data_IF_165136762370
#
_entry.id   IF_165136762370
#
_cell.length_a   1.000
_cell.length_b   1.000
_cell.length_c   1.000
_cell.angle_alpha   90.00
_cell.angle_beta   90.00
_cell.angle_gamma   90.00
#
_symmetry.space_group_name_H-M   'P 1'
#
loop_
_entity.id
_entity.type
_entity.pdbx_description
1 polymer ?
#
# COMPACT_ATOMS: atom_id res chain seq x y z
N UNK A 1 -3.63 11.14 -14.80
CA UNK A 1 -4.38 11.30 -13.26
C UNK A 1 -4.46 13.19 -13.75
N UNK A 2 -5.69 13.51 -12.92
CA UNK A 2 -5.52 14.97 -13.21
C UNK A 2 -5.87 15.75 -11.52
N UNK A 3 -5.95 16.93 -11.41
CA UNK A 3 -5.89 17.76 -10.25
C UNK A 3 -6.99 18.90 -10.90
N UNK A 4 -8.30 18.89 -10.16
CA UNK A 4 -9.47 20.03 -10.45
C UNK A 4 -9.12 20.99 -9.37
N UNK A 5 -9.31 22.11 -9.05
CA UNK A 5 -9.77 22.77 -8.02
C UNK A 5 -10.98 23.72 -8.55
N UNK A 6 -11.97 23.00 -7.22
CA UNK A 6 -13.00 24.57 -7.23
C UNK A 6 -12.83 25.48 -5.71
N UNK A 7 -13.73 26.63 -6.75
CA UNK A 7 -13.28 27.95 -5.38
C UNK A 7 -14.39 28.22 -5.33
N UNK A 8 -15.46 29.12 -4.50
CA UNK A 8 -16.02 29.61 -4.50
C UNK A 8 -15.82 30.82 -3.28
N UNK A 9 -16.56 32.17 -3.55
CA UNK A 9 -16.17 33.25 -3.33
C UNK A 9 -16.86 33.85 -1.77
N UNK A 10 -17.59 32.71 -1.65
CA UNK A 10 -18.60 33.02 -0.27
C UNK A 10 -18.43 32.21 1.07
N UNK A 11 -17.63 31.59 1.79
CA UNK A 11 -18.35 30.74 3.40
C UNK A 11 -17.05 30.76 4.05
N UNK A 12 -17.13 31.25 5.15
CA UNK A 12 -16.17 31.67 6.73
C UNK A 12 -15.72 30.57 6.96
N UNK A 13 -15.87 29.82 6.52
CA UNK A 13 -14.71 27.97 6.70
C UNK A 13 -13.59 28.27 6.19
N UNK A 14 -12.54 27.98 6.49
CA UNK A 14 -11.14 27.57 5.86
C UNK A 14 -10.80 26.34 5.79
N UNK A 15 -11.92 25.35 5.39
CA UNK A 15 -12.01 23.88 5.39
C UNK A 15 -11.40 23.70 3.82
N UNK A 16 -10.34 23.01 3.69
CA UNK A 16 -9.85 22.91 2.32
C UNK A 16 -10.33 21.10 2.20
N UNK A 17 -11.11 20.62 1.77
CA UNK A 17 -11.75 19.45 1.55
C UNK A 17 -11.16 18.89 0.04
N UNK A 18 -10.12 17.92 0.17
CA UNK A 18 -9.44 16.37 -0.51
C UNK A 18 -10.21 15.33 -0.92
N UNK A 19 -10.61 15.17 -2.03
CA UNK A 19 -11.50 14.32 -2.45
C UNK A 19 -10.81 13.27 -3.74
N UNK A 20 -10.91 11.67 -3.37
CA UNK A 20 -9.86 11.06 -3.91
C UNK A 20 -11.04 9.87 -4.44
N UNK A 21 -11.14 9.59 -5.77
CA UNK A 21 -12.20 8.98 -6.60
C UNK A 21 -11.17 8.16 -7.65
N UNK A 22 -11.48 6.87 -7.55
CA UNK A 22 -10.97 5.73 -8.73
C UNK A 22 -12.26 5.70 -9.78
N UNK A 23 -11.92 6.20 -10.99
CA UNK A 23 -12.62 6.08 -12.11
C UNK A 23 -12.70 4.69 -12.71
N UNK A 24 -13.71 4.20 -12.51
CA UNK A 24 -13.67 2.90 -13.17
C UNK A 24 -13.77 1.86 -12.28
N UNK A 25 -13.58 1.84 -11.02
CA UNK A 25 -13.40 0.54 -9.82
C UNK A 25 -14.29 1.22 -8.69
N UNK A 26 -14.81 0.00 -8.13
CA UNK A 26 -16.05 -0.28 -7.15
C UNK A 26 -15.19 0.37 -5.58
N UNK A 27 -14.09 1.05 -6.19
CA UNK A 27 -13.33 1.85 -4.40
C UNK A 27 -14.45 2.76 -3.81
N UNK A 28 -14.29 2.73 -3.10
CA UNK A 28 -15.28 3.83 -1.85
C UNK A 28 -14.29 5.06 -2.37
N UNK A 29 -15.09 6.24 -2.30
CA UNK A 29 -14.71 7.48 -2.64
C UNK A 29 -13.83 7.76 -1.22
N UNK A 30 -12.16 8.23 -0.81
CA UNK A 30 -12.05 9.06 0.28
C UNK A 30 -11.68 10.44 0.22
N UNK A 31 -12.64 10.94 0.85
CA UNK A 31 -12.45 12.35 1.34
C UNK A 31 -11.79 12.50 2.80
N UNK A 32 -11.04 13.86 3.18
CA UNK A 32 -10.56 14.71 4.01
C UNK A 32 -10.33 16.18 3.94
N UNK A 33 -10.14 16.52 5.29
CA UNK A 33 -9.65 17.59 5.64
C UNK A 33 -7.78 17.75 5.95
N UNK A 34 -6.88 18.53 5.38
CA UNK A 34 -5.33 18.72 5.77
C UNK A 34 -5.55 18.27 7.29
N UNK A 35 -5.92 18.82 7.96
CA UNK A 35 -6.11 19.29 9.35
C UNK A 35 -6.95 18.11 10.20
N UNK A 36 -7.06 17.25 9.61
CA UNK A 36 -7.58 15.67 10.19
C UNK A 36 -6.20 15.07 9.99
N UNK A 37 -5.48 15.15 8.80
CA UNK A 37 -3.74 13.92 8.48
C UNK A 37 -3.32 14.97 9.41
N UNK A 38 -3.12 15.75 9.74
CA UNK A 38 -2.42 16.48 11.08
C UNK A 38 -2.78 15.96 12.53
N UNK A 39 -3.66 15.73 12.69
CA UNK A 39 -4.34 15.77 13.77
C UNK A 39 -4.30 13.61 14.05
N UNK A 40 -4.26 13.27 12.91
CA UNK A 40 -4.14 11.58 13.16
C UNK A 40 -3.45 10.89 13.85
N UNK A 41 -3.28 9.69 14.37
CA UNK A 41 -2.34 9.39 15.31
C UNK A 41 -2.15 7.61 14.31
N UNK A 42 -1.40 6.91 14.26
CA UNK A 42 -0.59 5.90 13.57
C UNK A 42 0.00 4.87 14.00
N UNK A 43 0.10 3.88 14.35
CA UNK A 43 0.81 2.85 15.25
C UNK A 43 1.63 1.84 14.00
N UNK A 44 3.19 2.01 14.41
CA UNK A 44 4.01 0.92 13.63
C UNK A 44 3.83 -0.67 14.09
N UNK A 45 3.90 -1.48 12.86
CA UNK A 45 3.72 -2.84 13.48
C UNK A 45 4.89 -3.46 12.57
N UNK A 46 5.09 -4.85 12.72
CA UNK A 46 5.49 -5.77 11.87
C UNK A 46 4.70 -6.29 10.64
N UNK A 47 4.50 -6.78 9.58
CA UNK A 47 3.44 -7.10 9.23
C UNK A 47 2.79 -8.57 9.71
N UNK A 48 1.85 -7.76 9.24
CA UNK A 48 0.60 -9.42 10.00
C UNK A 48 -0.11 -9.79 8.97
N UNK A 49 -1.46 -10.45 9.20
CA UNK A 49 -1.65 -11.58 8.01
C UNK A 49 -2.04 -10.79 6.42
N UNK A 50 -2.82 -8.92 6.27
CA UNK A 50 -2.88 -8.68 5.40
C UNK A 50 -1.71 -7.69 4.98
N UNK A 51 -1.23 -7.20 3.95
CA UNK A 51 -0.69 -6.15 3.58
C UNK A 51 -1.98 -5.39 2.19
N UNK A 52 -1.99 -3.74 2.73
CA UNK A 52 -2.70 -3.06 2.02
C UNK A 52 -1.86 -2.20 1.59
N UNK A 53 -2.10 -1.23 0.26
CA UNK A 53 -1.31 0.06 -0.39
C UNK A 53 -2.79 0.54 -0.57
N UNK A 54 -2.60 1.91 -0.36
CA UNK A 54 -3.84 2.62 -0.85
C UNK A 54 -3.99 2.84 -2.11
N UNK A 55 -4.69 3.49 -2.34
CA UNK A 55 -4.64 4.38 -3.93
C UNK A 55 -3.85 5.21 -4.06
N UNK A 56 -3.11 4.99 -5.63
CA UNK A 56 -2.35 6.38 -5.74
C UNK A 56 -2.83 7.67 -5.75
N UNK A 57 -4.40 7.65 -5.26
CA UNK A 57 -4.93 9.31 -5.67
C UNK A 57 -4.70 9.75 -3.80
N UNK A 58 -4.48 8.73 -2.66
CA UNK A 58 -4.32 8.89 -1.45
C UNK A 58 -2.91 8.72 -0.52
N UNK A 59 -2.35 8.19 -1.63
CA UNK A 59 -0.79 8.65 -1.49
C UNK A 59 -0.22 10.15 -1.65
N UNK A 60 -0.88 10.54 -2.95
CA UNK A 60 -0.19 11.65 -3.86
C UNK A 60 -0.98 12.86 -2.44
N UNK A 61 -2.23 12.52 -2.14
CA UNK A 61 -3.11 13.61 -1.06
C UNK A 61 -2.13 13.90 -0.14
N UNK A 62 -1.26 12.91 0.40
CA UNK A 62 -0.61 12.96 1.41
C UNK A 62 -1.32 12.19 2.98
N UNK A 63 -2.47 11.85 2.63
CA UNK A 63 -3.09 10.89 3.95
C UNK A 63 -2.74 9.88 4.10
N UNK A 64 -1.57 9.77 5.00
CA UNK A 64 -0.60 8.31 5.57
C UNK A 64 -1.29 8.03 6.74
N UNK A 65 -1.25 8.71 7.56
CA UNK A 65 -1.59 8.79 8.84
C UNK A 65 -2.64 8.78 9.40
N UNK A 66 -3.70 9.57 8.57
CA UNK A 66 -5.23 9.47 9.00
C UNK A 66 -5.64 8.05 7.78
N UNK A 67 -5.14 7.94 7.42
CA UNK A 67 -5.36 6.30 5.87
C UNK A 67 -5.68 5.84 7.00
N UNK A 68 -4.19 5.03 8.02
CA UNK A 68 -4.06 4.32 8.77
C UNK A 68 -5.18 4.21 10.08
N UNK A 69 -5.06 5.30 10.58
CA UNK A 69 -6.12 5.62 11.94
C UNK A 69 -7.30 5.23 11.32
N UNK A 70 -8.26 6.09 10.35
CA UNK A 70 -9.28 5.74 10.23
C UNK A 70 -9.92 4.15 9.77
N UNK A 71 -9.03 3.39 9.04
CA UNK A 71 -9.59 2.46 9.02
C UNK A 71 -9.03 1.03 9.69
N UNK A 72 -8.25 1.48 11.22
CA UNK A 72 -7.97 0.91 12.54
C UNK A 72 -6.40 -0.03 11.61
N UNK A 73 -5.85 -0.04 10.56
CA UNK A 73 -4.48 -0.13 10.33
C UNK A 73 -3.29 0.31 10.88
N UNK A 74 -2.43 -0.56 11.04
CA UNK A 74 -1.08 -0.03 11.17
C UNK A 74 0.23 0.21 9.99
N UNK A 75 0.87 0.82 10.37
CA UNK A 75 1.80 1.54 9.19
C UNK A 75 2.67 0.30 9.62
N UNK A 76 3.92 -0.33 8.28
CA UNK A 76 4.58 -0.62 8.27
C UNK A 76 6.21 -0.16 9.08
N UNK A 77 6.02 0.71 8.16
CA UNK A 77 7.08 2.12 8.56
C UNK A 77 6.41 3.41 7.93
N UNK A 78 7.25 4.48 8.50
CA UNK A 78 6.78 5.61 8.37
C UNK A 78 6.99 6.00 6.70
N UNK A 79 7.58 5.41 5.98
CA UNK A 79 8.25 5.55 4.64
C UNK A 79 7.81 4.69 3.51
N UNK A 80 7.59 3.64 4.40
CA UNK A 80 7.08 2.84 3.70
C UNK A 80 5.26 2.06 2.65
N UNK A 81 4.61 3.31 3.13
CA UNK A 81 3.40 3.52 2.63
C UNK A 81 2.68 2.11 2.38
N UNK A 82 3.04 1.22 3.10
CA UNK A 82 2.28 -0.25 3.41
C UNK A 82 1.74 0.15 4.76
N UNK A 83 0.46 -0.49 4.92
CA UNK A 83 -0.58 -0.91 5.94
C UNK A 83 -0.73 -2.39 6.20
N UNK A 84 -0.74 -2.80 7.70
CA UNK A 84 -1.16 -3.94 8.20
C UNK A 84 -2.09 -4.40 8.49
N UNK A 85 -3.05 -5.66 8.83
CA UNK A 85 -3.97 -5.52 10.02
C UNK A 85 -4.05 -7.03 9.85
N UNK A 86 -4.44 -7.53 11.07
CA UNK A 86 -4.48 -8.95 11.21
C UNK A 86 -6.04 -9.76 10.64
N UNK A 87 -6.98 -8.64 10.46
CA UNK A 87 -8.07 -9.12 10.09
C UNK A 87 -8.48 -7.75 9.75
N UNK A 88 -9.59 -7.97 8.33
CA UNK A 88 -9.36 -6.68 7.54
C UNK A 88 -11.10 -6.22 8.20
N UNK A 89 -11.53 -4.80 8.24
CA UNK A 89 -11.88 -4.31 8.45
C UNK A 89 -13.31 -4.48 7.89
N UNK A 90 -14.11 -4.48 8.42
CA UNK A 90 -16.16 -4.33 7.50
C UNK A 90 -15.84 -3.40 6.49
N UNK A 91 -15.73 -2.40 6.49
CA UNK A 91 -16.04 -1.02 6.17
C UNK A 91 -14.45 -1.52 5.10
N UNK A 92 -15.17 -1.63 3.67
CA UNK A 92 -14.36 -1.74 2.70
C UNK A 92 -13.29 -0.18 2.24
N UNK A 93 -11.92 -0.39 1.82
CA UNK A 93 -10.60 0.06 1.93
C UNK A 93 -10.52 0.56 0.77
N UNK A 94 -10.12 1.87 0.24
CA UNK A 94 -9.65 2.40 -0.91
C UNK A 94 -8.44 2.34 -1.13
N UNK A 95 -7.82 0.57 -1.27
CA UNK A 95 -6.42 -0.21 -1.44
C UNK A 95 -6.30 -1.35 -2.41
N UNK A 96 -5.12 -1.83 -2.68
CA UNK A 96 -5.23 -3.08 -3.04
C UNK A 96 -4.75 -3.44 -1.92
N UNK A 97 -5.39 -4.90 -1.59
CA UNK A 97 -5.42 -5.94 -0.52
C UNK A 97 -4.17 -6.70 -0.55
N UNK A 98 -3.46 -7.46 -0.40
CA UNK A 98 -2.76 -8.76 -0.10
C UNK A 98 -2.92 -9.46 1.32
N UNK A 99 -3.02 -10.77 1.01
CA UNK A 99 -2.93 -11.38 2.06
C UNK A 99 -1.25 -12.51 1.94
N UNK A 100 -0.61 -12.10 3.25
CA UNK A 100 0.56 -12.43 3.16
C UNK A 100 0.50 -14.10 3.47
N UNK A 101 0.95 -14.94 2.98
CA UNK A 101 1.54 -15.78 2.44
C UNK A 101 2.50 -16.39 3.46
N UNK A 102 4.12 -15.84 2.82
CA UNK A 102 5.02 -15.86 4.10
C UNK A 102 6.15 -14.60 3.55
N UNK A 103 7.16 -14.53 4.70
CA UNK A 103 8.07 -13.71 4.45
C UNK A 103 9.50 -14.53 4.11
N UNK A 104 10.06 -14.00 2.71
CA UNK A 104 10.81 -14.81 1.48
C UNK A 104 12.26 -14.09 1.65
N UNK A 105 13.02 -14.96 2.07
CA UNK A 105 14.65 -14.38 1.50
C UNK A 105 14.54 -14.11 -0.32
N UNK A 106 15.01 -13.20 -0.27
CA UNK A 106 15.64 -13.11 -2.25
C UNK A 106 16.51 -13.86 -2.52
N UNK A 107 15.94 -14.79 -2.72
CA UNK A 107 17.39 -15.93 -3.22
C UNK A 107 16.34 -16.58 -4.26
N UNK A 108 17.39 -16.90 -5.61
CA UNK A 108 16.82 -17.65 -6.79
C UNK A 108 16.64 -18.72 -6.46
N UNK A 109 17.28 -19.80 -5.38
CA UNK A 109 16.86 -20.95 -5.44
C UNK A 109 15.58 -20.85 -4.82
N UNK A 110 14.90 -20.03 -3.61
CA UNK A 110 13.83 -20.13 -3.26
C UNK A 110 12.82 -20.06 -4.41
N UNK A 111 13.05 -18.65 -4.86
CA UNK A 111 12.45 -18.22 -5.81
C UNK A 111 11.68 -19.21 -7.07
N UNK A 112 12.84 -20.11 -7.44
CA UNK A 112 12.58 -21.05 -8.33
C UNK A 112 12.09 -22.26 -7.94
N UNK A 113 11.41 -22.51 -6.55
CA UNK A 113 11.28 -23.22 -5.44
C UNK A 113 9.38 -22.99 -5.49
N UNK A 114 9.47 -21.27 -5.42
CA UNK A 114 8.26 -20.81 -5.05
C UNK A 114 7.77 -20.89 -6.52
N UNK A 115 8.29 -20.02 -7.50
CA UNK A 115 7.63 -19.97 -8.71
C UNK A 115 8.49 -20.65 -9.86
N UNK A 116 8.16 -22.29 -9.91
CA UNK A 116 8.83 -22.89 -10.88
C UNK A 116 8.77 -22.06 -12.42
N UNK A 117 7.62 -21.22 -12.69
CA UNK A 117 7.39 -20.64 -14.20
C UNK A 117 8.49 -19.42 -14.36
N UNK A 118 9.11 -18.84 -12.55
CA UNK A 118 9.50 -17.74 -13.23
C UNK A 118 8.61 -16.27 -13.16
N UNK A 119 7.59 -16.51 -12.96
CA UNK A 119 6.54 -15.54 -12.96
C UNK A 119 5.64 -15.03 -11.53
N UNK A 120 5.82 -14.04 -11.13
CA UNK A 120 5.53 -13.34 -10.35
C UNK A 120 5.33 -11.93 -10.20
N UNK A 121 4.51 -11.25 -9.82
CA UNK A 121 4.45 -9.82 -9.99
C UNK A 121 5.15 -9.38 -8.61
N UNK A 122 5.89 -8.60 -9.14
CA UNK A 122 7.20 -7.58 -8.02
C UNK A 122 6.78 -6.30 -7.44
N UNK A 123 6.38 -5.78 -6.75
CA UNK A 123 6.28 -4.30 -6.13
C UNK A 123 7.30 -4.15 -4.82
N UNK A 124 7.84 -2.67 -5.43
CA UNK A 124 9.21 -2.59 -4.53
C UNK A 124 8.74 -0.93 -3.82
N UNK A 125 8.62 -0.79 -2.35
CA UNK A 125 8.16 0.47 -2.14
C UNK A 125 9.47 1.08 -1.13
N UNK A 126 10.10 1.87 -0.82
CA UNK A 126 11.18 1.89 0.45
C UNK A 126 11.73 0.46 0.46
N UNK A 127 12.13 0.22 -0.61
CA UNK A 127 13.52 -1.16 -0.55
C UNK A 127 14.65 -0.73 -1.32
N UNK A 128 15.89 -1.33 -1.31
CA UNK A 128 16.93 -0.76 -1.84
C UNK A 128 17.21 -0.89 -3.29
N UNK A 129 16.76 -1.89 -3.93
CA UNK A 129 16.57 -1.71 -5.42
C UNK A 129 15.09 -2.21 -5.64
N UNK A 130 15.10 -1.58 -6.93
CA UNK A 130 13.70 -1.49 -7.85
C UNK A 130 12.96 -2.84 -8.32
N UNK A 131 11.84 -2.88 -8.08
CA UNK A 131 11.25 -3.82 -8.81
C UNK A 131 11.41 -4.69 -10.24
N UNK A 132 12.20 -4.02 -11.18
CA UNK A 132 12.92 -4.25 -11.87
C UNK A 132 14.38 -4.88 -11.88
N UNK A 133 14.86 -4.26 -10.80
CA UNK A 133 15.92 -4.60 -10.58
C UNK A 133 16.30 -6.20 -9.23
N UNK A 134 15.24 -5.87 -8.61
CA UNK A 134 14.69 -7.29 -8.11
C UNK A 134 14.57 -8.61 -8.93
N UNK A 135 13.32 -8.36 -9.39
CA UNK A 135 12.97 -9.26 -11.20
C UNK A 135 14.46 -9.54 -11.14
N UNK A 136 15.33 -8.75 -12.23
CA UNK A 136 16.28 -9.47 -13.24
C UNK A 136 17.51 -9.76 -12.17
N UNK A 137 17.54 -9.68 -10.87
CA UNK A 137 18.41 -10.65 -9.62
C UNK A 137 17.80 -11.44 -9.57
N UNK A 138 16.55 -11.90 -9.39
CA UNK A 138 16.14 -12.81 -9.25
C UNK A 138 15.79 -14.43 -10.52
N UNK A 139 15.64 -13.48 -11.77
CA UNK A 139 15.19 -14.67 -12.59
C UNK A 139 14.12 -14.25 -12.67
N UNK A 140 13.28 -13.89 -12.14
CA UNK A 140 11.70 -13.34 -12.12
C UNK A 140 11.08 -12.38 -13.58
N UNK A 141 9.61 -12.82 -14.02
CA UNK A 141 9.25 -11.86 -14.99
C UNK A 141 8.25 -11.38 -14.29
N UNK A 142 7.33 -10.46 -15.06
CA UNK A 142 5.66 -10.60 -14.21
C UNK A 142 4.88 -11.61 -14.94
N UNK A 143 3.64 -11.46 -14.26
CA UNK A 143 2.54 -12.75 -14.49
C UNK A 143 2.60 -13.74 -13.07
N UNK A 144 1.39 -14.39 -13.49
CA UNK A 144 0.85 -14.85 -12.34
C UNK A 144 -0.12 -14.24 -11.59
N UNK A 145 -0.90 -14.46 -10.16
CA UNK A 145 -1.41 -14.32 -9.18
C UNK A 145 -0.84 -13.65 -8.10
N UNK A 146 0.33 -13.99 -7.80
CA UNK A 146 0.86 -13.84 -6.71
C UNK A 146 1.72 -12.52 -6.90
N UNK A 147 2.48 -12.17 -5.78
CA UNK A 147 3.02 -11.37 -5.30
C UNK A 147 4.18 -11.40 -4.77
N UNK A 148 5.61 -10.82 -4.70
CA UNK A 148 6.45 -10.06 -4.21
C UNK A 148 6.21 -8.91 -3.79
N UNK A 149 6.58 -8.53 -2.95
CA UNK A 149 6.42 -7.38 -2.08
C UNK A 149 7.60 -6.96 -1.43
N UNK A 150 8.77 -6.42 -1.68
CA UNK A 150 9.74 -5.95 -1.18
C UNK A 150 9.39 -4.17 -0.50
N UNK A 151 10.08 -4.43 1.03
CA UNK A 151 9.84 -2.98 1.66
C UNK A 151 10.29 -3.01 3.02
N UNK A 152 10.48 -1.70 3.52
CA UNK A 152 11.28 -2.02 4.68
C UNK A 152 9.96 -1.84 5.93
N UNK A 153 10.34 -2.51 7.16
CA UNK A 153 9.71 -2.92 8.08
C UNK A 153 9.90 -1.98 9.13
N UNK A 154 10.21 -2.05 10.90
CA UNK A 154 10.66 -1.60 11.79
C UNK A 154 11.77 -2.73 12.12
N UNK A 155 12.17 -4.03 11.29
CA UNK A 155 13.54 -5.30 11.29
C UNK A 155 13.81 -4.79 10.18
N UNK A 156 13.79 -4.06 9.43
CA UNK A 156 14.50 -3.81 7.93
C UNK A 156 14.25 -4.39 7.01
N UNK A 157 14.79 -4.28 5.68
CA UNK A 157 14.46 -4.79 4.77
C UNK A 157 13.69 -6.10 4.36
N UNK A 158 12.62 -6.46 3.67
CA UNK A 158 11.79 -7.45 4.36
C UNK A 158 11.11 -7.80 2.34
N UNK A 159 11.21 -8.97 2.49
CA UNK A 159 10.41 -9.27 0.98
C UNK A 159 9.12 -10.28 1.24
N UNK A 160 8.06 -10.43 1.08
CA UNK A 160 6.82 -11.04 1.26
C UNK A 160 6.52 -11.33 0.48
N UNK A 161 5.59 -12.63 0.22
CA UNK A 161 4.93 -13.68 -0.63
C UNK A 161 3.44 -13.16 -0.43
N UNK A 162 2.82 -13.19 -1.27
CA UNK A 162 1.66 -12.29 -1.29
C UNK A 162 0.83 -13.11 -2.12
N UNK A 163 -1.02 -13.15 -1.57
CA UNK A 163 -1.89 -13.18 -3.18
C UNK A 163 -2.51 -11.91 -2.99
N UNK A 164 -3.27 -11.48 -3.92
CA UNK A 164 -4.32 -10.16 -3.88
C UNK A 164 -5.65 -10.82 -3.82
N UNK A 165 -6.08 -10.18 -2.89
CA UNK A 165 -7.74 -10.52 -2.74
C UNK A 165 -8.42 -9.27 -2.79
N UNK A 166 -8.40 -8.05 -2.72
CA UNK A 166 -8.83 -7.05 -4.00
C UNK A 166 -7.96 -5.93 -4.72
#
# INVERSE_FOLDING_TARGET
KELLLFWEKEKSKLSRQIEIVDLGSENPRFSFDPLEEEKAVAHLSEAEKYLIEPLSGILKAGAFTLFASRFGLKKLEKNSHFYTCSELPQKQIPARIFEMIDEVQPNKKIMKALFPSGRVNVICRNYPQSANELKKKLNLKDGGEEFLIGTKSQTGFKVFWCRRVS
#
